data_IF_231829584962
#
_entry.id   IF_231829584962
#
_cell.length_a   1.000
_cell.length_b   1.000
_cell.length_c   1.000
_cell.angle_alpha   90.00
_cell.angle_beta   90.00
_cell.angle_gamma   90.00
#
_symmetry.space_group_name_H-M   'P 1'
#
loop_
_entity.id
_entity.type
_entity.pdbx_description
1 polymer ?
#
# COMPACT_ATOMS: atom_id res chain seq x y z
N UNK A 1 -13.75 17.74 12.90
CA UNK A 1 -12.91 17.03 11.77
C UNK A 1 -12.84 15.72 12.28
N UNK A 2 -13.28 14.79 11.02
CA UNK A 2 -13.92 13.10 11.35
C UNK A 2 -12.70 12.60 11.62
N UNK A 3 -12.99 11.60 12.15
CA UNK A 3 -12.54 10.31 13.25
C UNK A 3 -11.45 10.00 12.58
N UNK A 4 -9.94 9.78 13.22
CA UNK A 4 -9.27 8.99 12.78
C UNK A 4 -9.50 7.59 12.22
N UNK A 5 -9.92 7.06 11.20
CA UNK A 5 -10.08 5.83 10.98
C UNK A 5 -8.85 4.94 10.90
N UNK A 6 -8.43 3.72 11.95
CA UNK A 6 -7.36 3.52 12.12
C UNK A 6 -6.94 2.53 11.11
N UNK A 7 -6.44 3.01 9.84
CA UNK A 7 -5.93 2.30 9.12
C UNK A 7 -4.55 1.14 9.13
N UNK A 8 -5.07 0.14 8.89
CA UNK A 8 -4.40 -1.07 9.22
C UNK A 8 -3.88 -1.55 8.39
N UNK A 9 -3.02 -2.19 7.49
CA UNK A 9 -2.76 -3.34 6.60
C UNK A 9 -2.58 -4.54 6.94
N UNK A 10 -3.30 -5.31 6.72
CA UNK A 10 -3.02 -6.88 7.36
C UNK A 10 -2.02 -7.50 5.98
N UNK A 11 -1.53 -8.48 6.84
CA UNK A 11 -0.52 -9.49 6.12
C UNK A 11 -1.17 -10.36 4.61
N UNK A 12 -2.07 -10.65 5.23
CA UNK A 12 -3.14 -11.62 4.15
C UNK A 12 -4.22 -11.14 3.47
N UNK A 13 -4.21 -9.66 3.09
CA UNK A 13 -5.48 -8.88 2.77
C UNK A 13 -5.04 -8.33 1.30
N UNK A 14 -5.90 -8.13 0.47
CA UNK A 14 -5.81 -7.69 -0.89
C UNK A 14 -5.97 -6.09 -0.69
N UNK A 15 -5.28 -5.07 -0.82
CA UNK A 15 -6.23 -3.53 -0.81
C UNK A 15 -5.99 -2.65 -2.30
N UNK A 16 -7.06 -2.15 -2.25
CA UNK A 16 -7.16 -0.59 -3.45
C UNK A 16 -6.12 -0.15 -2.88
N UNK A 17 -4.85 0.53 -4.17
CA UNK A 17 -4.15 1.66 -4.22
C UNK A 17 -4.56 2.83 -3.10
N UNK A 18 -6.09 3.41 -3.50
CA UNK A 18 -6.17 4.46 -2.36
C UNK A 18 -6.19 4.14 -1.30
N UNK A 19 -6.40 2.92 -0.41
CA UNK A 19 -6.17 2.59 0.48
C UNK A 19 -5.33 2.73 1.09
N UNK A 20 -4.45 2.23 0.32
CA UNK A 20 -2.35 2.22 0.89
C UNK A 20 -1.65 3.40 0.88
N UNK A 21 -2.41 4.16 -0.32
CA UNK A 21 -1.82 5.86 -0.11
C UNK A 21 -2.45 6.33 1.47
N UNK A 22 -3.63 6.37 1.81
CA UNK A 22 -4.11 7.14 2.56
C UNK A 22 -3.78 6.96 4.03
N UNK A 23 -3.45 5.28 4.04
CA UNK A 23 -2.86 4.41 5.39
C UNK A 23 -1.25 4.79 5.60
N UNK A 24 -0.51 5.10 4.69
CA UNK A 24 0.77 5.21 4.13
C UNK A 24 1.57 6.74 4.05
N UNK A 25 0.65 7.56 3.94
CA UNK A 25 0.78 8.69 3.04
C UNK A 25 1.57 8.66 1.85
N UNK A 26 2.32 7.31 1.11
CA UNK A 26 2.82 7.21 -0.14
C UNK A 26 1.56 7.54 -1.39
N UNK A 27 2.36 8.81 -2.39
CA UNK A 27 1.49 9.43 -3.23
C UNK A 27 0.99 7.86 -3.84
N UNK A 28 -0.32 7.57 -4.70
CA UNK A 28 -0.72 7.00 -5.46
C UNK A 28 -0.19 6.28 -7.04
N UNK A 29 0.73 8.06 -7.68
CA UNK A 29 1.49 7.86 -8.36
C UNK A 29 2.48 7.05 -7.57
N UNK A 30 3.25 6.94 -6.94
CA UNK A 30 4.55 5.56 -6.37
C UNK A 30 4.40 4.39 -6.95
N UNK A 31 2.73 4.35 -5.67
CA UNK A 31 2.73 3.13 -5.91
C UNK A 31 2.36 2.56 -7.59
N UNK A 32 1.80 3.02 -8.39
CA UNK A 32 1.39 2.68 -9.48
C UNK A 32 2.79 2.62 -10.25
N UNK A 33 3.66 3.20 -10.15
CA UNK A 33 4.87 3.17 -10.55
C UNK A 33 5.93 1.84 -10.06
N UNK A 34 5.89 1.47 -8.32
CA UNK A 34 6.33 0.32 -8.13
C UNK A 34 5.73 -1.03 -8.94
N UNK A 35 4.37 -0.92 -8.74
CA UNK A 35 3.58 -1.93 -9.99
C UNK A 35 4.01 -1.97 -11.16
N UNK A 36 3.95 -0.66 -12.06
CA UNK A 36 4.08 -0.69 -13.55
C UNK A 36 5.97 -1.45 -13.75
N UNK A 37 6.95 -1.00 -12.49
CA UNK A 37 8.46 -1.31 -12.27
C UNK A 37 8.37 -3.17 -11.87
N UNK A 38 7.27 -3.43 -11.68
CA UNK A 38 7.00 -4.95 -10.89
C UNK A 38 8.08 -5.24 -9.46
N UNK A 39 7.93 -4.06 -8.94
CA UNK A 39 8.23 -4.04 -7.59
C UNK A 39 7.39 -4.39 -6.66
N UNK A 40 5.77 -4.38 -7.30
CA UNK A 40 4.75 -4.88 -6.30
C UNK A 40 3.42 -5.94 -7.24
N UNK A 41 3.13 -6.93 -6.64
CA UNK A 41 2.54 -7.93 -6.89
C UNK A 41 1.26 -7.36 -6.99
N UNK A 42 0.56 -7.20 -8.08
CA UNK A 42 -0.83 -6.90 -8.12
C UNK A 42 -1.90 -8.67 -8.58
N UNK A 43 -3.57 -8.00 -8.05
CA UNK A 43 -4.22 -9.09 -8.50
C UNK A 43 -5.49 -7.85 -8.88
N UNK A 44 -6.07 -7.99 -10.08
CA UNK A 44 -7.34 -7.27 -11.02
C UNK A 44 -7.95 -7.66 -10.54
N UNK A 45 -9.22 -7.54 -9.30
CA UNK A 45 -10.61 -8.10 -9.28
C UNK A 45 -11.33 -6.54 -9.65
N UNK A 46 -11.69 -6.15 -10.70
CA UNK A 46 -12.65 -4.33 -10.92
C UNK A 46 -11.57 -3.72 -10.98
N UNK A 47 -10.65 -3.83 -9.85
CA UNK A 47 -9.42 -2.68 -9.41
C UNK A 47 -8.20 -3.12 -9.54
N UNK A 48 -7.02 -2.49 -9.38
CA UNK A 48 -5.47 -2.98 -9.24
C UNK A 48 -5.67 -3.57 -7.93
N UNK A 49 -5.72 -4.39 -7.06
CA UNK A 49 -5.41 -4.25 -6.04
C UNK A 49 -3.98 -4.98 -5.54
N UNK A 50 -3.17 -4.93 -4.60
CA UNK A 50 -2.29 -5.33 -3.89
C UNK A 50 -1.88 -5.82 -2.20
N UNK A 51 -1.04 -6.93 -2.48
CA UNK A 51 -1.16 -7.69 -0.64
C UNK A 51 -0.45 -6.96 -0.18
N UNK A 52 -0.98 -6.78 1.01
CA UNK A 52 -0.76 -6.37 2.55
C UNK A 52 0.56 -6.75 2.62
N UNK A 53 1.13 -7.79 2.50
CA UNK A 53 2.26 -8.42 3.08
C UNK A 53 3.41 -7.67 2.12
N UNK A 54 3.15 -8.11 0.71
CA UNK A 54 4.04 -7.55 -0.46
C UNK A 54 4.60 -5.97 -0.56
N UNK A 55 3.46 -5.17 -0.12
CA UNK A 55 2.82 -3.94 0.23
C UNK A 55 4.25 -3.18 1.38
N UNK A 56 3.60 -3.79 2.41
CA UNK A 56 4.74 -3.63 3.89
C UNK A 56 6.56 -3.97 3.75
N UNK A 57 6.46 -5.06 2.67
CA UNK A 57 8.11 -5.31 2.39
C UNK A 57 8.52 -4.22 1.56
N UNK A 58 7.99 -3.95 0.60
CA UNK A 58 8.15 -2.96 -0.09
C UNK A 58 8.48 -1.47 0.41
N UNK A 59 7.41 -1.00 1.11
CA UNK A 59 7.61 -0.30 1.90
C UNK A 59 8.71 0.51 3.25
N UNK A 60 9.16 -1.39 3.84
CA UNK A 60 10.20 -1.03 4.47
C UNK A 60 11.73 -1.07 3.49
N UNK A 61 11.47 -1.68 2.56
CA UNK A 61 12.62 -1.66 1.64
C UNK A 61 13.17 0.01 1.35
N UNK A 62 11.71 0.86 1.03
CA UNK A 62 12.19 1.91 0.31
C UNK A 62 11.72 3.30 1.24
N UNK A 63 11.34 3.11 2.37
CA UNK A 63 10.97 4.17 3.41
C UNK A 63 11.60 3.51 4.87
N UNK A 64 11.78 4.52 5.52
CA UNK A 64 12.16 4.49 7.31
C UNK A 64 11.10 4.08 7.37
N UNK A 65 11.11 3.03 8.91
CA UNK A 65 10.44 2.53 9.37
C UNK A 65 9.19 3.55 10.54
N UNK A 66 9.90 4.85 10.68
CA UNK A 66 8.62 5.50 11.02
C UNK A 66 7.83 6.34 9.99
N UNK A 67 7.31 5.20 8.80
CA UNK A 67 6.22 5.52 7.93
C UNK A 67 5.85 4.13 8.12
N UNK A 68 5.92 3.47 8.49
CA UNK A 68 5.29 1.74 8.22
C UNK A 68 4.97 1.63 9.85
N UNK A 69 4.78 2.28 10.58
CA UNK A 69 4.26 2.20 11.96
C UNK A 69 2.53 2.46 12.22
#
# INVERSE_FOLDING_TARGET
MSESENYTIEDHLFYKVSYLSDATNVPKRTIYNAIENRELGTVRVGCIRVEGREYKRWLRANYTEALVA
#
